data_IF_515582831154
#
_entry.id   IF_515582831154
#
_cell.length_a   1.000
_cell.length_b   1.000
_cell.length_c   1.000
_cell.angle_alpha   90.00
_cell.angle_beta   90.00
_cell.angle_gamma   90.00
#
_symmetry.space_group_name_H-M   'P 1'
#
loop_
_entity.id
_entity.type
_entity.pdbx_description
1 polymer ?
#
# COMPACT_ATOMS: atom_id res chain seq x y z
N UNK A 1 21.81 -3.49 38.39
CA UNK A 1 20.09 -2.97 38.30
C UNK A 1 19.94 -1.71 37.53
N UNK A 2 19.41 -1.97 35.74
CA UNK A 2 18.42 -0.82 35.70
C UNK A 2 18.73 -1.15 34.04
N UNK A 3 19.35 -2.37 33.65
CA UNK A 3 19.41 -2.35 32.18
C UNK A 3 18.44 -3.36 31.28
N UNK A 4 17.69 -4.27 33.21
CA UNK A 4 16.31 -5.17 32.10
C UNK A 4 15.11 -4.66 32.24
N UNK A 5 14.49 -4.85 31.33
CA UNK A 5 13.10 -5.13 30.64
C UNK A 5 12.53 -6.20 30.88
N UNK A 6 11.37 -6.52 31.96
CA UNK A 6 10.35 -7.46 32.01
C UNK A 6 9.43 -7.25 30.34
N UNK A 7 8.98 -8.58 30.01
CA UNK A 7 8.01 -8.23 29.02
C UNK A 7 7.01 -9.39 29.10
N UNK A 8 6.04 -9.23 29.47
CA UNK A 8 4.70 -10.25 30.09
C UNK A 8 4.77 -11.19 28.47
N UNK A 9 4.65 -10.68 26.92
CA UNK A 9 4.56 -11.52 25.70
C UNK A 9 5.80 -11.51 25.71
N UNK A 10 5.89 -13.09 24.41
CA UNK A 10 7.38 -13.00 23.78
C UNK A 10 7.47 -12.15 22.51
N UNK A 11 8.60 -12.07 22.12
CA UNK A 11 8.70 -10.48 21.27
C UNK A 11 8.23 -11.89 19.63
N UNK A 12 7.45 -11.12 18.87
CA UNK A 12 6.56 -11.38 17.88
C UNK A 12 7.59 -11.55 16.60
N UNK A 13 8.32 -10.54 16.83
CA UNK A 13 9.64 -10.68 15.46
C UNK A 13 11.31 -11.40 15.93
N UNK A 14 12.15 -11.31 15.04
CA UNK A 14 12.99 -11.70 15.35
C UNK A 14 13.77 -9.96 15.12
N UNK A 15 15.20 -10.15 15.86
CA UNK A 15 15.85 -8.90 16.19
C UNK A 15 17.27 -9.10 15.74
N UNK A 16 17.56 -8.81 14.93
CA UNK A 16 19.39 -9.03 15.01
C UNK A 16 20.52 -8.00 15.40
N UNK A 17 21.48 -8.25 16.26
CA UNK A 17 22.27 -7.42 16.86
C UNK A 17 22.74 -6.02 16.55
N UNK A 18 23.02 -6.25 15.32
CA UNK A 18 23.60 -5.81 13.78
C UNK A 18 23.03 -4.50 13.32
N UNK A 19 21.52 -5.06 13.77
CA UNK A 19 20.27 -3.79 13.53
C UNK A 19 20.38 -2.88 14.59
N UNK A 20 20.89 -3.06 15.90
CA UNK A 20 20.84 -1.91 17.24
C UNK A 20 19.60 -1.91 17.50
N UNK A 21 19.37 -2.91 17.96
CA UNK A 21 17.55 -3.09 18.40
C UNK A 21 17.36 -2.53 19.79
N UNK A 22 16.52 -1.46 20.35
CA UNK A 22 16.45 -0.39 21.47
C UNK A 22 14.47 -0.28 21.58
N UNK A 23 14.91 -0.02 22.89
CA UNK A 23 13.64 0.03 23.34
C UNK A 23 13.36 1.81 23.19
N UNK A 24 11.75 2.14 23.07
CA UNK A 24 11.83 3.69 22.72
C UNK A 24 10.06 3.49 23.55
N UNK A 25 9.85 4.33 23.44
CA UNK A 25 8.54 5.35 24.09
C UNK A 25 7.83 5.58 23.24
N UNK A 26 7.70 5.17 21.82
CA UNK A 26 6.79 5.40 20.96
C UNK A 26 5.83 4.42 20.75
N UNK A 27 4.82 4.38 20.24
CA UNK A 27 3.45 3.03 20.58
C UNK A 27 2.05 3.56 19.35
N UNK A 28 1.71 2.59 18.87
CA UNK A 28 0.86 2.81 18.02
C UNK A 28 -0.57 3.62 19.01
N UNK A 29 -0.80 4.76 18.93
CA UNK A 29 -2.61 5.50 19.59
C UNK A 29 -3.58 4.60 19.50
N UNK A 30 -3.65 3.57 18.31
CA UNK A 30 -4.70 2.67 18.99
C UNK A 30 -3.68 1.60 18.22
N UNK A 31 -4.35 -0.09 18.97
CA UNK A 31 -3.42 -1.17 18.78
C UNK A 31 -4.76 -2.00 18.77
N UNK A 32 -4.74 -3.18 18.43
CA UNK A 32 -5.37 -4.32 18.29
C UNK A 32 -4.29 -5.46 18.02
N UNK A 33 -4.77 -6.33 18.56
CA UNK A 33 -4.34 -7.82 18.69
C UNK A 33 -4.92 -8.42 18.89
N UNK A 34 -4.61 -9.75 17.84
CA UNK A 34 -5.59 -10.77 18.18
C UNK A 34 -7.77 -10.63 18.61
N UNK A 35 -7.62 -9.19 17.90
CA UNK A 35 -8.76 -9.04 18.08
C UNK A 35 -9.83 -9.72 16.74
N UNK A 36 -11.23 -9.18 17.57
CA UNK A 36 -12.31 -9.68 15.89
C UNK A 36 -13.44 -8.84 16.33
N UNK A 37 -14.40 -8.61 15.29
CA UNK A 37 -15.44 -7.81 15.42
C UNK A 37 -15.23 -6.53 16.42
N UNK A 38 -14.52 -5.71 16.08
CA UNK A 38 -14.26 -4.51 16.37
C UNK A 38 -14.21 -3.76 15.58
N UNK A 39 -14.37 -2.08 15.74
CA UNK A 39 -14.21 -1.02 14.93
C UNK A 39 -13.83 0.73 15.52
N UNK A 40 -13.29 1.11 15.25
CA UNK A 40 -12.39 2.24 15.23
C UNK A 40 -13.13 3.70 14.29
N UNK A 41 -13.61 4.26 14.92
CA UNK A 41 -15.18 5.35 14.25
C UNK A 41 -15.03 6.92 15.25
N UNK A 42 -14.87 7.49 14.44
CA UNK A 42 -15.14 9.48 14.74
C UNK A 42 -13.82 9.89 15.20
N UNK A 43 -12.49 9.68 14.98
CA UNK A 43 -11.62 10.33 15.71
C UNK A 43 -10.62 10.96 15.06
N UNK A 44 -10.24 11.86 15.14
CA UNK A 44 -8.85 12.77 15.75
C UNK A 44 -7.46 12.59 15.95
N UNK A 45 -6.61 11.78 15.56
CA UNK A 45 -5.16 11.40 16.37
C UNK A 45 -4.28 12.05 15.86
N UNK A 46 -3.27 12.58 16.81
CA UNK A 46 -2.28 13.37 16.36
C UNK A 46 -0.96 12.78 17.01
N UNK A 47 0.09 12.41 15.83
CA UNK A 47 1.16 11.72 16.61
C UNK A 47 2.25 12.72 16.92
N UNK A 48 2.44 14.40 16.95
CA UNK A 48 3.33 14.71 17.89
C UNK A 48 5.06 14.28 17.32
N UNK A 49 4.76 14.16 15.86
CA UNK A 49 6.43 13.78 15.91
C UNK A 49 7.80 14.37 16.16
N UNK A 50 7.81 15.50 16.44
CA UNK A 50 8.62 16.29 16.96
C UNK A 50 9.05 16.03 18.03
N UNK A 51 8.19 15.09 19.46
CA UNK A 51 8.53 14.79 20.40
C UNK A 51 8.99 13.45 20.57
N UNK A 52 9.04 12.56 19.51
CA UNK A 52 9.76 11.48 19.58
C UNK A 52 11.01 10.98 19.06
N UNK A 53 11.90 10.44 20.15
CA UNK A 53 13.73 10.67 19.58
C UNK A 53 13.70 9.10 18.14
N UNK A 54 12.77 7.81 18.39
CA UNK A 54 13.17 7.53 17.29
C UNK A 54 11.67 6.44 16.86
N UNK A 55 11.80 6.84 15.18
CA UNK A 55 10.63 6.31 14.88
C UNK A 55 10.18 4.95 14.28
N UNK A 56 8.79 4.91 14.49
CA UNK A 56 7.99 3.27 14.51
C UNK A 56 8.66 2.65 13.19
N UNK A 57 8.67 1.28 13.08
CA UNK A 57 9.02 0.63 11.61
C UNK A 57 7.46 0.25 11.73
N UNK A 58 7.15 0.08 10.22
CA UNK A 58 5.99 -0.02 9.92
C UNK A 58 5.54 -1.70 9.56
N UNK A 59 6.19 -2.25 9.45
CA UNK A 59 5.90 -4.03 10.01
C UNK A 59 5.66 -4.27 11.80
N UNK A 60 6.02 -3.23 12.83
CA UNK A 60 6.27 -3.64 14.13
C UNK A 60 5.03 -2.40 14.47
N UNK A 61 4.75 -1.34 13.86
CA UNK A 61 3.60 -0.85 14.20
C UNK A 61 2.99 0.61 13.42
N UNK A 62 2.09 1.34 13.67
CA UNK A 62 1.65 2.95 13.35
C UNK A 62 1.02 3.57 14.05
N UNK A 63 0.69 4.56 13.55
CA UNK A 63 -0.82 5.56 14.10
C UNK A 63 -1.48 4.82 15.04
N UNK A 64 -2.18 3.89 13.92
CA UNK A 64 -3.26 3.01 14.62
C UNK A 64 -3.27 1.74 13.89
N UNK A 65 -2.93 0.88 14.39
CA UNK A 65 -2.04 -0.59 14.30
C UNK A 65 -3.01 -1.83 14.68
N UNK A 66 -3.27 -3.06 13.95
CA UNK A 66 -3.85 -4.30 14.05
C UNK A 66 -2.48 -5.14 13.81
N UNK A 67 -2.98 -6.44 14.56
CA UNK A 67 -2.13 -7.41 14.17
C UNK A 67 -3.03 -8.62 14.52
N UNK A 68 -2.65 -9.77 13.48
CA UNK A 68 -3.23 -11.08 13.27
C UNK A 68 -5.20 -10.68 13.79
N UNK A 69 -5.55 -9.65 12.93
CA UNK A 69 -7.00 -9.98 13.76
C UNK A 69 -7.79 -9.81 12.54
N UNK A 70 -9.63 -9.73 12.34
CA UNK A 70 -10.12 -9.99 11.36
C UNK A 70 -11.51 -9.05 12.27
N UNK A 71 -12.26 -8.65 10.71
CA UNK A 71 -13.36 -8.37 10.81
C UNK A 71 -13.20 -6.57 11.44
N UNK A 72 -12.72 -6.38 11.10
CA UNK A 72 -12.62 -4.43 11.71
C UNK A 72 -12.55 -3.48 10.92
N UNK A 73 -13.78 -2.48 11.65
CA UNK A 73 -14.13 -1.15 10.90
C UNK A 73 -13.17 -0.27 11.39
N UNK A 74 -12.93 0.72 9.96
CA UNK A 74 -11.98 2.14 10.81
C UNK A 74 -12.86 2.97 9.87
N UNK A 75 -13.62 4.06 10.11
CA UNK A 75 -14.33 4.84 9.81
C UNK A 75 -14.42 5.84 10.24
N UNK A 76 -13.94 7.46 9.30
CA UNK A 76 -14.06 8.61 9.60
C UNK A 76 -12.89 8.73 10.91
N UNK A 77 -11.91 8.11 10.84
CA UNK A 77 -10.64 8.93 11.23
C UNK A 77 -9.62 9.59 10.75
N UNK A 78 -9.17 11.00 11.25
CA UNK A 78 -8.28 11.71 10.69
C UNK A 78 -7.03 11.70 11.66
N UNK A 79 -5.55 11.16 11.05
CA UNK A 79 -4.70 10.87 11.81
C UNK A 79 -3.25 11.75 10.85
N UNK A 80 -2.70 12.35 11.05
CA UNK A 80 -1.81 13.20 11.23
C UNK A 80 -0.31 13.37 12.07
N UNK A 81 0.92 13.45 11.44
CA UNK A 81 2.11 13.64 12.26
C UNK A 81 2.75 12.73 13.00
N UNK A 82 2.69 11.40 12.86
CA UNK A 82 3.05 10.53 13.67
C UNK A 82 5.02 9.84 12.89
N UNK A 83 5.60 10.05 13.89
CA UNK A 83 6.56 9.38 13.73
C UNK A 83 6.81 7.99 13.24
N UNK A 84 6.25 7.64 12.45
CA UNK A 84 6.37 6.24 11.78
C UNK A 84 5.47 6.57 10.85
N UNK A 85 4.42 5.18 10.30
CA UNK A 85 3.10 5.22 9.79
C UNK A 85 2.17 5.38 10.23
N UNK A 86 0.96 5.73 9.47
CA UNK A 86 -0.48 6.49 10.02
C UNK A 86 -1.22 5.39 10.03
N UNK A 87 -1.77 4.22 9.16
CA UNK A 87 -2.38 2.98 9.38
C UNK A 87 -1.44 2.00 8.74
N UNK A 88 -1.22 0.54 9.83
CA UNK A 88 -0.88 -0.25 9.37
C UNK A 88 -1.54 -1.77 10.03
N UNK A 89 -1.29 -3.00 9.32
CA UNK A 89 -2.26 -4.12 9.68
C UNK A 89 -1.55 -5.12 9.09
N UNK A 90 -1.43 -6.36 10.21
CA UNK A 90 -0.04 -7.38 9.15
C UNK A 90 -1.19 -9.12 9.72
N UNK A 91 -1.04 -9.59 9.00
CA UNK A 91 -1.91 -11.27 9.11
C UNK A 91 -3.35 -10.59 9.55
N UNK A 92 -3.78 -9.59 8.87
CA UNK A 92 -5.07 -9.48 9.33
C UNK A 92 -6.04 -9.74 8.37
N UNK A 93 -7.53 -9.87 7.99
CA UNK A 93 -8.66 -9.99 7.05
C UNK A 93 -9.99 -9.87 7.43
N UNK A 94 -10.26 -9.16 6.06
CA UNK A 94 -11.90 -8.93 6.69
C UNK A 94 -11.71 -7.58 6.74
N UNK A 95 -11.16 -6.61 6.33
CA UNK A 95 -10.82 -5.04 7.14
C UNK A 95 -11.39 -3.87 5.99
N UNK A 96 -12.29 -3.17 6.97
CA UNK A 96 -13.22 -2.19 6.06
C UNK A 96 -12.67 -1.08 6.44
N UNK A 97 -11.94 0.21 5.40
CA UNK A 97 -11.66 1.25 5.91
C UNK A 97 -12.06 2.13 5.00
N UNK A 98 -12.78 3.58 5.59
CA UNK A 98 -13.80 4.27 5.05
C UNK A 98 -14.10 5.97 5.44
N UNK A 99 -13.85 6.48 4.76
CA UNK A 99 -13.71 8.26 4.72
C UNK A 99 -12.81 8.78 5.62
N UNK A 100 -11.71 7.52 5.82
CA UNK A 100 -10.17 7.99 6.29
C UNK A 100 -9.11 9.10 5.69
N UNK A 101 -8.26 9.71 6.78
CA UNK A 101 -7.33 10.44 5.74
C UNK A 101 -6.55 10.34 6.92
N UNK A 102 -4.87 9.96 6.28
CA UNK A 102 -3.95 9.70 7.08
C UNK A 102 -2.73 10.63 6.83
N UNK A 103 -1.82 11.37 7.38
CA UNK A 103 -1.68 12.45 6.89
C UNK A 103 0.18 13.27 7.10
N UNK A 104 0.65 13.72 6.61
CA UNK A 104 2.23 13.58 7.20
C UNK A 104 3.15 13.48 7.98
N UNK A 105 2.89 11.99 7.99
CA UNK A 105 3.84 10.87 8.48
C UNK A 105 5.40 10.87 8.08
N UNK A 106 6.02 10.07 8.84
CA UNK A 106 7.21 9.93 8.11
C UNK A 106 7.35 8.72 7.53
N UNK A 107 6.75 7.73 7.54
CA UNK A 107 6.40 6.69 6.76
C UNK A 107 5.38 6.67 5.79
N UNK A 108 4.79 5.52 5.97
CA UNK A 108 3.29 5.35 4.51
C UNK A 108 2.24 6.29 5.31
N UNK A 109 1.36 6.42 4.65
CA UNK A 109 -0.33 7.17 5.39
C UNK A 109 -0.72 5.44 5.55
N UNK A 110 -1.09 4.62 4.22
CA UNK A 110 -2.12 3.94 4.54
C UNK A 110 -1.11 2.38 3.79
N UNK A 111 -1.27 1.68 5.34
CA UNK A 111 -0.12 0.04 4.99
C UNK A 111 -1.12 -1.30 4.87
N UNK A 112 -1.57 -2.09 4.24
CA UNK A 112 -1.90 -3.29 4.27
C UNK A 112 -0.52 -3.87 4.37
N UNK A 113 -0.56 -4.45 5.56
CA UNK A 113 0.62 -5.04 5.33
C UNK A 113 0.75 -6.69 5.35
N UNK A 114 1.98 -7.53 5.54
CA UNK A 114 2.71 -8.74 5.15
C UNK A 114 1.37 -9.95 5.96
N UNK A 115 0.90 -10.51 4.29
CA UNK A 115 -0.07 -11.71 4.62
C UNK A 115 -1.40 -10.68 4.99
N UNK A 116 -1.90 -10.13 4.61
CA UNK A 116 -3.44 -9.38 5.18
C UNK A 116 -4.46 -9.82 3.44
N UNK A 117 -5.38 -10.34 3.81
CA UNK A 117 -6.35 -10.32 2.68
C UNK A 117 -7.79 -9.81 2.97
N UNK A 118 -8.16 -9.54 1.99
CA UNK A 118 -9.93 -9.05 2.10
C UNK A 118 -10.39 -7.94 2.74
N UNK A 119 -9.72 -6.76 1.75
CA UNK A 119 -9.74 -5.66 2.60
C UNK A 119 -10.29 -4.47 1.37
N UNK A 120 -10.96 -3.53 2.32
CA UNK A 120 -11.77 -2.79 1.57
C UNK A 120 -11.31 -0.87 2.43
N UNK A 121 -10.36 -0.46 0.91
CA UNK A 121 -10.49 0.79 1.42
C UNK A 121 -11.36 1.94 0.11
N UNK A 122 -12.12 2.45 1.30
CA UNK A 122 -13.05 3.41 -0.11
C UNK A 122 -13.41 4.65 0.91
N UNK A 123 -12.95 5.59 0.15
CA UNK A 123 -12.46 7.54 -0.03
C UNK A 123 -12.33 7.81 1.17
N UNK A 124 -10.76 7.05 1.02
CA UNK A 124 -9.76 7.41 1.57
C UNK A 124 -8.78 8.39 1.14
N UNK A 125 -7.61 9.38 1.85
CA UNK A 125 -6.98 10.12 1.56
C UNK A 125 -5.39 9.69 2.78
N UNK A 126 -4.36 10.14 2.11
CA UNK A 126 -2.52 10.28 2.24
C UNK A 126 -2.28 11.42 1.27
N UNK A 127 -1.73 12.43 2.78
CA UNK A 127 -1.45 13.49 1.84
C UNK A 127 0.25 13.78 2.54
N UNK A 128 1.08 13.98 2.07
CA UNK A 128 2.31 14.57 2.57
C UNK A 128 3.09 13.60 2.94
N UNK A 129 2.71 12.68 3.19
CA UNK A 129 3.52 11.53 3.91
C UNK A 129 5.37 11.38 3.12
N UNK A 130 6.26 11.03 4.06
CA UNK A 130 7.41 10.85 3.45
C UNK A 130 7.77 9.70 2.41
N UNK A 131 7.22 8.15 2.82
CA UNK A 131 6.81 7.61 2.06
C UNK A 131 5.73 7.07 0.99
N UNK A 132 5.46 6.56 0.68
CA UNK A 132 4.21 6.08 -0.12
C UNK A 132 2.36 6.49 0.60
N UNK A 133 1.34 7.21 -0.20
CA UNK A 133 0.37 7.68 -0.08
C UNK A 133 -0.31 6.16 0.49
N UNK A 134 -0.12 5.15 -0.29
CA UNK A 134 -0.71 3.35 -0.15
C UNK A 134 0.82 2.82 -0.08
N UNK A 135 0.92 1.69 0.50
CA UNK A 135 1.78 1.00 0.10
C UNK A 135 1.03 -0.83 0.66
N UNK A 136 1.31 -1.38 -0.30
CA UNK A 136 1.22 -2.77 -0.42
C UNK A 136 2.66 -3.82 0.05
N UNK A 137 2.16 -4.40 1.18
CA UNK A 137 3.77 -5.07 1.80
C UNK A 137 4.07 -6.22 1.03
N UNK A 138 3.96 -7.43 2.02
CA UNK A 138 4.52 -8.33 1.60
C UNK A 138 3.31 -9.39 1.53
N UNK A 139 2.45 -10.17 0.33
CA UNK A 139 1.23 -10.88 0.35
C UNK A 139 0.04 -10.30 0.55
N UNK A 140 -0.06 -8.98 0.39
CA UNK A 140 -1.25 -8.47 0.64
C UNK A 140 -2.37 -8.94 -0.96
N UNK A 141 -3.22 -9.24 -0.63
CA UNK A 141 -4.20 -9.64 -1.74
C UNK A 141 -5.64 -9.84 -1.90
N UNK A 142 -6.03 -9.78 -3.17
CA UNK A 142 -7.48 -9.65 -2.91
C UNK A 142 -8.17 -8.29 -1.86
N UNK A 143 -7.26 -7.05 -2.19
CA UNK A 143 -7.67 -5.49 -1.66
C UNK A 143 -8.11 -4.78 -2.43
N UNK A 144 -8.99 -4.13 -2.34
CA UNK A 144 -9.73 -3.12 -3.48
C UNK A 144 -9.29 -1.95 -2.60
N UNK A 145 -8.84 -1.08 -3.44
CA UNK A 145 -8.54 0.90 -2.89
C UNK A 145 -9.44 1.32 -4.25
N UNK A 146 -10.47 2.36 -3.75
CA UNK A 146 -11.67 2.67 -4.39
C UNK A 146 -12.06 4.60 -3.83
N UNK A 147 -12.01 5.18 -5.21
CA UNK A 147 -12.63 6.66 -4.47
C UNK A 147 -11.54 7.15 -3.69
N UNK A 148 -10.10 6.92 -3.36
CA UNK A 148 -8.96 7.42 -2.98
C UNK A 148 -8.41 7.97 -3.59
N UNK A 149 -7.43 8.95 -2.62
CA UNK A 149 -6.50 10.22 -3.10
C UNK A 149 -5.02 10.22 -2.20
N UNK A 150 -3.74 10.04 -3.41
CA UNK A 150 -2.84 10.02 -2.57
C UNK A 150 -2.25 11.20 -3.58
N UNK A 151 -1.63 12.33 -2.61
CA UNK A 151 -1.34 13.04 -3.15
C UNK A 151 0.19 13.86 -2.13
N UNK A 152 1.11 14.44 -2.66
CA UNK A 152 2.16 14.79 -2.70
C UNK A 152 3.14 14.09 -0.99
N UNK A 153 3.23 12.60 -1.45
CA UNK A 153 3.79 11.53 -0.99
C UNK A 153 5.09 11.72 -1.38
N UNK A 154 5.84 10.50 -1.22
CA UNK A 154 7.22 10.14 -1.16
C UNK A 154 6.45 9.52 -2.77
N UNK A 155 5.52 8.29 -2.78
CA UNK A 155 5.15 7.75 -4.07
C UNK A 155 3.58 7.94 -3.83
N UNK A 156 2.83 7.48 -4.61
CA UNK A 156 1.65 7.36 -4.61
C UNK A 156 0.73 6.29 -3.98
N UNK A 157 0.98 5.46 -5.29
CA UNK A 157 0.88 4.09 -4.48
C UNK A 157 1.72 3.14 -4.70
N UNK A 158 2.32 2.05 -4.19
CA UNK A 158 3.10 1.15 -3.82
C UNK A 158 2.52 -0.20 -4.33
N UNK A 159 3.30 -1.19 -5.26
CA UNK A 159 2.87 -2.14 -5.31
C UNK A 159 4.28 -3.32 -4.58
N UNK A 160 3.90 -4.63 -4.15
CA UNK A 160 5.56 -5.19 -4.09
C UNK A 160 5.05 -6.83 -4.03
N UNK A 161 5.81 -7.29 -2.86
CA UNK A 161 6.23 -9.06 -2.97
C UNK A 161 5.59 -9.91 -2.90
N UNK A 162 4.70 -10.68 -3.58
CA UNK A 162 3.71 -11.71 -3.85
C UNK A 162 2.28 -10.88 -3.68
N UNK A 163 1.92 -9.25 -4.06
CA UNK A 163 1.38 -8.78 -3.51
C UNK A 163 0.10 -8.94 -5.52
N UNK A 164 -0.89 -9.71 -5.18
CA UNK A 164 -1.71 -10.25 -6.10
C UNK A 164 -2.93 -10.20 -6.56
N UNK A 165 -3.83 -9.87 -7.32
CA UNK A 165 -5.33 -9.88 -7.34
C UNK A 165 -5.85 -8.55 -6.31
N UNK A 166 -5.13 -7.85 -6.89
CA UNK A 166 -5.67 -6.17 -6.11
C UNK A 166 -6.20 -5.57 -7.38
N UNK A 167 -7.37 -4.64 -6.57
CA UNK A 167 -8.01 -3.92 -7.52
C UNK A 167 -7.43 -2.30 -7.04
N UNK A 168 -7.31 -1.27 -8.03
CA UNK A 168 -7.29 0.30 -7.54
C UNK A 168 -7.93 0.77 -8.80
N UNK A 169 -9.47 1.37 -8.16
CA UNK A 169 -10.32 2.13 -8.94
C UNK A 169 -10.50 3.20 -8.73
N UNK A 170 -10.73 3.98 -9.62
CA UNK A 170 -11.50 5.52 -9.25
C UNK A 170 -10.23 6.18 -8.48
N UNK A 171 -9.49 6.06 -8.27
CA UNK A 171 -8.14 6.76 -7.48
C UNK A 171 -7.72 7.89 -8.03
N UNK A 172 -6.97 8.81 -7.36
CA UNK A 172 -6.29 10.00 -7.80
C UNK A 172 -4.72 9.96 -7.06
N UNK A 173 -4.05 9.85 -8.42
CA UNK A 173 -2.42 9.90 -7.52
C UNK A 173 -2.01 10.86 -8.30
N UNK A 174 -2.00 12.28 -7.80
CA UNK A 174 -1.31 13.23 -7.80
C UNK A 174 -0.13 13.80 -7.17
N UNK A 175 0.89 14.56 -8.05
CA UNK A 175 1.93 15.32 -7.59
C UNK A 175 2.75 14.92 -6.42
N UNK A 176 2.79 13.26 -6.91
CA UNK A 176 3.92 12.51 -6.05
C UNK A 176 4.84 12.82 -6.07
N UNK A 177 6.18 12.79 -4.87
CA UNK A 177 7.99 12.72 -5.28
C UNK A 177 8.38 12.07 -6.01
N UNK A 178 8.04 10.87 -6.15
CA UNK A 178 8.33 9.48 -7.40
C UNK A 178 7.06 9.52 -8.51
N UNK A 179 7.14 8.41 -8.96
CA UNK A 179 5.65 7.56 -9.68
C UNK A 179 4.53 7.81 -8.93
N UNK A 180 3.61 8.06 -9.58
CA UNK A 180 2.28 7.94 -9.23
C UNK A 180 1.67 6.65 -8.76
N UNK A 181 1.60 5.30 -9.73
CA UNK A 181 2.20 4.39 -9.12
C UNK A 181 3.54 3.45 -9.50
N UNK A 182 3.80 2.72 -8.28
CA UNK A 182 4.93 1.73 -8.35
C UNK A 182 4.91 0.48 -8.37
N UNK A 183 4.61 -0.84 -9.10
CA UNK A 183 5.03 -1.93 -9.02
C UNK A 183 6.43 -2.01 -8.93
N UNK A 184 7.19 -2.35 -7.40
CA UNK A 184 8.77 -2.94 -7.45
C UNK A 184 8.77 -4.09 -7.74
N UNK A 185 9.90 -4.05 -7.98
CA UNK A 185 11.21 -5.21 -8.26
C UNK A 185 10.79 -6.10 -7.30
N UNK A 186 10.43 -7.64 -7.56
CA UNK A 186 10.42 -8.49 -6.36
C UNK A 186 10.94 -9.84 -7.30
N UNK A 187 11.78 -11.24 -7.05
CA UNK A 187 12.50 -12.12 -7.51
C UNK A 187 11.25 -12.90 -7.65
N UNK A 188 11.75 -13.62 -8.50
CA UNK A 188 11.11 -14.96 -8.76
C UNK A 188 10.64 -15.74 -7.74
N UNK A 189 9.94 -16.65 -7.51
CA UNK A 189 8.51 -16.26 -7.23
C UNK A 189 7.75 -15.74 -6.20
N UNK A 190 8.09 -14.46 -6.58
CA UNK A 190 7.14 -13.94 -5.15
C UNK A 190 6.92 -12.34 -6.17
N UNK A 191 7.03 -12.56 -7.20
CA UNK A 191 6.57 -11.12 -8.11
C UNK A 191 5.18 -10.67 -7.89
N UNK A 192 5.11 -9.22 -8.09
CA UNK A 192 3.84 -8.36 -8.48
C UNK A 192 3.02 -9.42 -9.55
N UNK A 193 1.78 -9.48 -9.34
CA UNK A 193 1.34 -10.42 -10.60
C UNK A 193 -0.60 -9.93 -10.06
N UNK A 194 -1.40 -9.87 -11.28
CA UNK A 194 -2.75 -10.19 -11.61
C UNK A 194 -3.21 -9.27 -10.92
N UNK A 195 -2.84 -8.08 -11.31
CA UNK A 195 -3.57 -6.52 -10.35
C UNK A 195 -4.11 -5.95 -11.49
N UNK A 196 -5.37 -5.07 -11.74
CA UNK A 196 -6.17 -4.16 -12.17
C UNK A 196 -6.63 -2.83 -11.83
N UNK A 197 -5.80 -1.81 -12.48
CA UNK A 197 -6.02 -0.78 -11.97
C UNK A 197 -6.55 0.31 -13.56
N UNK A 198 -7.71 0.65 -12.76
CA UNK A 198 -9.00 1.84 -14.10
C UNK A 198 -9.23 2.65 -13.01
N UNK A 199 -9.76 3.51 -14.23
CA UNK A 199 -10.50 4.84 -14.30
C UNK A 199 -9.80 5.57 -13.14
N UNK A 200 -8.55 5.57 -13.09
CA UNK A 200 -7.67 6.34 -12.64
C UNK A 200 -7.33 7.83 -12.84
N UNK A 201 -6.92 8.51 -12.10
CA UNK A 201 -6.19 9.80 -12.48
C UNK A 201 -5.40 10.26 -12.05
N UNK A 202 -4.31 9.98 -12.74
CA UNK A 202 -2.51 9.92 -12.54
C UNK A 202 -2.00 10.71 -12.81
N UNK A 203 -1.84 12.18 -12.19
CA UNK A 203 -1.12 13.57 -12.85
C UNK A 203 0.00 13.61 -12.34
N UNK A 204 1.04 14.46 -12.79
CA UNK A 204 1.70 15.31 -12.49
C UNK A 204 2.99 14.87 -11.44
N UNK A 205 2.71 13.58 -11.33
CA UNK A 205 3.92 12.74 -10.47
C UNK A 205 5.26 12.41 -10.42
N UNK A 206 6.18 12.14 -9.83
CA UNK A 206 7.34 12.34 -10.21
C UNK A 206 8.18 13.81 -10.64
N UNK A 207 7.77 14.64 -8.80
CA UNK A 207 7.86 15.69 -9.33
C UNK A 207 9.29 16.00 -8.48
N UNK A 208 10.12 15.02 -8.35
CA UNK A 208 11.49 14.99 -7.45
C UNK A 208 12.90 13.79 -8.50
N UNK A 209 11.76 12.55 -8.66
CA UNK A 209 12.63 11.24 -9.05
C UNK A 209 11.75 10.18 -10.35
N UNK A 210 11.70 9.27 -10.55
CA UNK A 210 11.09 8.91 -11.30
C UNK A 210 11.23 9.05 -12.46
N UNK A 211 11.31 8.10 -13.44
CA UNK A 211 11.13 7.83 -14.66
C UNK A 211 9.48 7.14 -15.59
N UNK A 212 8.36 7.74 -14.87
CA UNK A 212 6.84 7.44 -15.45
C UNK A 212 6.07 8.04 -14.24
N UNK A 213 4.60 8.10 -14.90
CA UNK A 213 3.82 8.29 -14.33
C UNK A 213 3.14 7.14 -13.41
N UNK A 214 3.38 5.79 -14.34
CA UNK A 214 3.34 4.31 -13.71
C UNK A 214 4.89 3.57 -13.90
N UNK A 215 5.88 3.14 -12.75
CA UNK A 215 6.52 2.54 -12.66
C UNK A 215 6.25 0.55 -12.84
N UNK A 216 7.02 0.05 -13.92
CA UNK A 216 7.12 -1.63 -13.25
C UNK A 216 7.73 -1.81 -13.74
N UNK A 217 8.40 -2.80 -12.16
CA UNK A 217 10.02 -3.17 -12.12
C UNK A 217 9.75 -4.25 -12.68
N UNK A 218 11.18 -5.15 -12.21
CA UNK A 218 11.35 -6.05 -13.59
C UNK A 218 10.41 -7.34 -12.23
N UNK A 219 10.02 -8.53 -13.30
CA UNK A 219 9.34 -9.74 -13.06
C UNK A 219 7.69 -9.99 -13.07
N UNK A 220 7.42 -8.57 -12.65
CA UNK A 220 5.80 -8.53 -12.59
C UNK A 220 5.43 -8.62 -13.50
N UNK A 221 4.23 -9.14 -14.29
CA UNK A 221 3.61 -9.64 -14.65
C UNK A 221 2.09 -9.73 -14.84
N UNK A 222 0.66 -9.89 -16.16
CA UNK A 222 -0.63 -9.78 -15.62
C UNK A 222 -1.15 -8.78 -15.00
N UNK A 223 -1.07 -7.41 -15.30
CA UNK A 223 -0.99 -6.29 -14.67
C UNK A 223 -2.14 -5.59 -16.03
N UNK A 224 -3.04 -5.64 -15.84
CA UNK A 224 -4.10 -4.66 -16.42
C UNK A 224 -4.64 -2.99 -16.19
N UNK A 225 -3.68 -2.18 -17.30
CA UNK A 225 -4.24 -1.27 -16.73
C UNK A 225 -5.42 -0.19 -17.94
N UNK A 226 -6.86 0.01 -17.38
CA UNK A 226 -8.20 0.15 -17.74
C UNK A 226 -8.64 1.49 -17.69
N UNK A 227 -8.52 2.10 -18.81
CA UNK A 227 -9.12 3.61 -18.99
C UNK A 227 -8.94 4.38 -18.03
N UNK A 228 -7.43 4.27 -17.46
CA UNK A 228 -6.71 5.65 -16.15
C UNK A 228 -6.50 6.78 -17.79
N UNK A 229 -6.98 7.87 -17.07
CA UNK A 229 -6.01 8.95 -17.40
C UNK A 229 -4.64 9.11 -17.13
N UNK A 230 -3.92 9.65 -17.96
CA UNK A 230 -2.27 9.41 -17.42
C UNK A 230 -1.39 11.18 -17.58
N UNK A 231 -1.11 11.92 -16.60
CA UNK A 231 -0.83 13.02 -17.50
C UNK A 231 0.51 13.36 -16.68
N UNK A 232 1.64 13.59 -17.51
CA UNK A 232 2.77 13.93 -17.18
C UNK A 232 3.00 15.30 -16.50
N UNK A 233 4.16 15.27 -15.85
CA UNK A 233 4.57 16.22 -15.22
C UNK A 233 5.18 17.44 -15.59
N UNK A 234 4.64 18.65 -16.11
CA UNK A 234 4.91 19.82 -16.51
C UNK A 234 6.40 19.95 -16.86
N UNK A 235 7.10 20.31 -15.58
CA UNK A 235 8.37 20.31 -16.02
C UNK A 235 9.54 19.60 -16.06
N UNK A 236 9.55 17.85 -15.98
CA UNK A 236 10.08 16.86 -15.89
C UNK A 236 9.44 16.05 -17.15
N UNK A 237 9.92 15.53 -18.19
CA UNK A 237 9.49 14.68 -19.05
C UNK A 237 9.62 13.52 -18.59
N UNK A 238 8.94 12.78 -18.17
CA UNK A 238 8.73 11.55 -17.96
C UNK A 238 8.05 10.69 -18.93
N UNK A 239 7.80 9.27 -18.70
CA UNK A 239 7.24 8.38 -19.47
C UNK A 239 5.56 8.37 -18.94
N UNK A 240 4.63 7.91 -19.69
CA UNK A 240 3.32 7.90 -19.09
C UNK A 240 3.61 6.25 -17.84
N UNK A 241 3.54 5.25 -18.84
CA UNK A 241 3.56 4.05 -18.46
C UNK A 241 5.73 3.72 -18.74
N UNK A 242 6.17 3.26 -17.60
CA UNK A 242 7.64 2.98 -17.82
C UNK A 242 7.52 1.15 -17.47
N UNK A 243 8.38 0.56 -17.97
CA UNK A 243 8.60 -0.60 -17.89
C UNK A 243 9.93 -1.40 -17.95
N UNK A 244 10.89 -1.61 -16.89
CA UNK A 244 12.27 -2.50 -17.49
C UNK A 244 12.06 -3.86 -17.79
N UNK A 245 13.10 -4.35 -18.20
CA UNK A 245 13.39 -4.94 -18.58
C UNK A 245 13.20 -6.70 -17.68
N UNK A 246 12.22 -7.52 -18.47
CA UNK A 246 11.56 -9.07 -17.84
C UNK A 246 10.56 -8.71 -17.40
N UNK A 247 9.80 -7.25 -17.44
CA UNK A 247 8.26 -7.10 -17.28
C UNK A 247 7.48 -8.32 -18.49
N UNK A 248 6.40 -8.37 -18.49
CA UNK A 248 5.57 -9.50 -19.34
C UNK A 248 3.91 -9.07 -18.98
N UNK A 249 2.91 -9.60 -19.94
CA UNK A 249 2.30 -9.55 -19.65
C UNK A 249 1.16 -8.26 -19.16
N UNK A 250 1.61 -6.94 -19.72
CA UNK A 250 1.08 -5.94 -19.38
C UNK A 250 -0.13 -5.52 -20.27
N UNK A 251 -1.25 -5.73 -19.91
CA UNK A 251 -2.21 -5.42 -20.64
C UNK A 251 -3.25 -3.97 -20.61
N UNK A 252 -3.26 -2.97 -21.82
CA UNK A 252 -3.69 -1.99 -21.45
C UNK A 252 -4.96 -1.25 -22.49
N UNK A 253 -5.53 -0.82 -22.02
CA UNK A 253 -6.89 -0.61 -22.76
C UNK A 253 -7.81 0.82 -22.60
N UNK A 254 -8.20 1.59 -23.06
CA UNK A 254 -8.98 2.60 -23.17
C UNK A 254 -7.98 3.75 -22.42
N UNK A 255 -6.89 3.60 -21.73
CA UNK A 255 -5.67 4.86 -21.28
C UNK A 255 -5.75 6.03 -22.53
N UNK A 256 -5.42 7.09 -21.33
CA UNK A 256 -5.34 8.30 -22.26
C UNK A 256 -4.32 8.90 -21.67
N UNK A 257 -3.34 9.54 -22.69
CA UNK A 257 -2.09 10.65 -22.08
C UNK A 257 -1.83 11.83 -23.04
N UNK A 258 -1.37 12.57 -21.80
CA UNK A 258 -1.64 13.58 -21.72
C UNK A 258 0.27 14.47 -21.19
N UNK A 259 0.92 15.33 -22.09
CA UNK A 259 1.96 15.56 -21.33
C UNK A 259 3.01 14.67 -21.13
N UNK A 260 2.40 13.28 -21.67
CA UNK A 260 4.02 12.12 -21.28
C UNK A 260 4.95 12.02 -22.53
N UNK A 261 6.21 12.07 -21.91
CA UNK A 261 7.62 12.13 -23.51
C UNK A 261 8.37 10.42 -22.83
N UNK A 262 8.24 9.71 -23.29
CA UNK A 262 7.21 8.89 -24.28
C UNK A 262 5.61 9.12 -23.03
N UNK A 263 4.98 8.17 -23.95
CA UNK A 263 3.69 7.74 -23.26
C UNK A 263 3.81 6.44 -23.01
N UNK A 264 4.44 5.87 -24.02
CA UNK A 264 4.94 4.46 -23.26
C UNK A 264 6.75 4.31 -23.52
N UNK A 265 7.17 3.60 -22.14
CA UNK A 265 8.53 3.31 -22.81
C UNK A 265 9.16 2.27 -21.71
N UNK A 266 8.17 1.42 -22.83
CA UNK A 266 8.20 -0.30 -22.79
C UNK A 266 8.55 -1.18 -23.64
N UNK A 267 9.16 -2.10 -23.19
CA UNK A 267 9.65 -3.34 -24.22
C UNK A 267 8.56 -4.17 -25.01
N UNK A 268 8.50 -3.80 -26.64
CA UNK A 268 7.21 -4.55 -27.07
C UNK A 268 6.79 -6.01 -26.71
N UNK A 269 7.52 -6.66 -26.17
CA UNK A 269 7.47 -8.11 -26.03
C UNK A 269 6.78 -7.81 -24.60
N UNK A 270 6.97 -6.78 -23.46
CA UNK A 270 6.56 -6.55 -22.53
C UNK A 270 4.60 -6.83 -22.39
N UNK A 271 4.09 -6.14 -23.54
CA UNK A 271 2.62 -6.13 -23.55
C UNK A 271 1.91 -7.40 -24.07
N UNK A 272 0.58 -7.29 -23.77
CA UNK A 272 -0.43 -7.92 -24.57
C UNK A 272 -1.71 -7.69 -24.85
N UNK A 273 -1.94 -8.33 -26.04
CA UNK A 273 -3.57 -7.99 -26.50
C UNK A 273 -4.09 -8.66 -25.71
N UNK A 274 -4.13 -9.79 -25.02
CA UNK A 274 -4.93 -10.94 -23.85
C UNK A 274 -5.47 -10.17 -23.07
N UNK A 275 -6.81 -9.78 -23.17
CA UNK A 275 -7.50 -9.41 -21.78
C UNK A 275 -7.22 -10.40 -20.77
N UNK A 276 -6.45 -9.99 -19.45
CA UNK A 276 -6.46 -10.82 -19.05
C UNK A 276 -7.81 -11.47 -17.88
N UNK A 277 -8.32 -12.74 -17.55
CA UNK A 277 -9.62 -12.79 -17.16
C UNK A 277 -9.63 -12.80 -15.55
N UNK A 278 -8.96 -11.53 -15.07
CA UNK A 278 -8.64 -11.76 -13.72
C UNK A 278 -9.73 -11.27 -12.60
N UNK A 279 -10.25 -11.75 -11.63
CA UNK A 279 -11.01 -11.68 -10.54
C UNK A 279 -10.34 -10.89 -9.40
N UNK A 280 -10.23 -9.52 -9.59
CA UNK A 280 -9.04 -8.31 -8.82
C UNK A 280 -10.11 -8.00 -7.17
N UNK A 281 -9.54 -8.14 -6.60
CA UNK A 281 -10.25 -7.22 -5.54
C UNK A 281 -11.12 -7.69 -4.21
N UNK A 282 -11.30 -6.67 -3.24
CA UNK A 282 -12.41 -7.52 -1.73
C UNK A 282 -13.40 -8.66 -2.11
N UNK A 283 -13.82 -8.12 -3.21
CA UNK A 283 -15.14 -9.01 -3.62
C UNK A 283 -15.12 -10.22 -4.66
N UNK A 284 -13.61 -10.27 -4.77
CA UNK A 284 -13.06 -11.62 -5.75
C UNK A 284 -12.49 -12.58 -4.37
N UNK A 285 -12.39 -12.32 -3.25
CA UNK A 285 -10.71 -13.00 -2.19
C UNK A 285 -12.29 -14.55 -2.18
N UNK A 286 -11.08 -15.49 -2.69
CA UNK A 286 -12.00 -16.86 -2.35
C UNK A 286 -11.91 -17.24 -1.39
N UNK A 287 -12.62 -18.16 -0.73
CA UNK A 287 -12.69 -18.19 1.19
C UNK A 287 -11.50 -18.80 1.23
N UNK A 288 -10.95 -19.46 0.99
CA UNK A 288 -9.37 -20.17 0.57
C UNK A 288 -8.72 -18.72 0.52
N UNK A 289 -8.52 -17.57 0.45
CA UNK A 289 -7.61 -16.31 0.24
C UNK A 289 -6.78 -16.61 1.77
N UNK A 290 -7.41 -16.41 2.91
CA UNK A 290 -7.16 -15.80 4.53
C UNK A 290 -6.49 -17.58 5.03
N UNK A 291 -6.38 -18.69 4.10
CA UNK A 291 -5.87 -20.06 4.86
C UNK A 291 -4.89 -20.08 5.70
N UNK A 292 -4.29 -19.40 5.15
CA UNK A 292 -2.27 -18.54 5.53
C UNK A 292 -2.78 -18.50 7.18
N UNK A 293 -3.49 -17.36 7.29
CA UNK A 293 -3.64 -17.09 8.26
C UNK A 293 -4.54 -18.02 9.80
N UNK A 294 -4.45 -18.88 9.32
CA UNK A 294 -4.86 -19.92 10.49
C UNK A 294 -6.04 -19.36 10.95
N UNK A 295 -6.76 -18.26 10.98
CA UNK A 295 -8.67 -18.41 11.67
C UNK A 295 -8.84 -19.85 11.87
N UNK A 296 -9.47 -20.19 12.80
CA UNK A 296 -10.03 -21.48 12.71
C UNK A 296 -11.64 -21.20 12.09
N UNK A 297 -11.92 -22.00 11.25
CA UNK A 297 -13.55 -22.13 11.19
C UNK A 297 -14.66 -22.81 12.20
N UNK A 298 -13.91 -23.13 13.12
CA UNK A 298 -14.43 -23.95 14.41
C UNK A 298 -14.26 -22.22 15.02
N UNK A 299 -15.15 -21.87 15.46
CA UNK A 299 -15.89 -21.52 17.09
C UNK A 299 -15.39 -19.81 17.23
N UNK A 300 -16.08 -18.46 16.99
CA UNK A 300 -16.47 -18.25 18.26
C UNK A 300 -18.01 -18.18 18.43
#
# INVERSE_FOLDING_TARGET
DGDWVGLDQGIEADYSADQEPCLTTIYPLIFGHQIEQAAVRDLRLEGNRSKNAKAMGGCRGGAVYFYQSRNIEITDIYERDYFGEGLGFQMCRDVVIKDCRFDENTGNGLHPGAGSTHALFENCSAEGNEKSGFFFCVRANYITVRDCTFKRNGTGLSIGTRDCYNLIEDCTMQDNRAAGILIRRTPAPTEVHNCLIRDCDISGNGTERGEGQIEIEPAAHDISLVNNRITGHSERMTAGVYTEDGVHDIYLDGNTFEHCRPNLATAPDSLTDDSPQIACGHDAAPNTAARHLGFSEAGW
#
